data_IF_898562259106
#
_entry.id   IF_898562259106
#
_cell.length_a   1.000
_cell.length_b   1.000
_cell.length_c   1.000
_cell.angle_alpha   90.00
_cell.angle_beta   90.00
_cell.angle_gamma   90.00
#
_symmetry.space_group_name_H-M   'P 1'
#
loop_
_entity.id
_entity.type
_entity.pdbx_description
1 polymer ?
#
# COMPACT_ATOMS: atom_id res chain seq x y z
N UNK A 1 -56.98 -44.86 22.96
CA UNK A 1 -56.03 -44.38 22.00
C UNK A 1 -55.05 -43.04 22.41
N UNK A 2 -53.74 -43.35 22.96
CA UNK A 2 -53.08 -42.20 23.44
C UNK A 2 -52.20 -41.55 22.50
N UNK A 3 -52.11 -40.75 22.56
CA UNK A 3 -51.72 -39.69 20.81
C UNK A 3 -50.33 -39.48 21.83
N UNK A 4 -48.56 -40.17 21.41
CA UNK A 4 -47.35 -39.47 22.23
C UNK A 4 -46.96 -38.12 21.56
N UNK A 5 -47.09 -37.32 21.67
CA UNK A 5 -46.34 -36.31 20.95
C UNK A 5 -44.83 -36.17 21.37
N UNK A 6 -43.97 -36.74 20.40
CA UNK A 6 -42.55 -36.32 20.26
C UNK A 6 -42.09 -34.79 19.99
N UNK A 7 -41.32 -34.39 21.27
CA UNK A 7 -40.77 -32.67 21.01
C UNK A 7 -39.24 -33.25 20.67
N UNK A 8 -39.10 -32.86 19.74
CA UNK A 8 -37.44 -32.56 18.74
C UNK A 8 -36.80 -31.57 19.54
N UNK A 9 -35.98 -31.70 20.62
CA UNK A 9 -35.51 -30.16 21.03
C UNK A 9 -33.97 -30.37 19.58
N UNK A 10 -34.44 -29.28 18.71
CA UNK A 10 -33.05 -28.63 18.35
C UNK A 10 -32.09 -27.65 18.71
N UNK A 11 -31.39 -28.70 19.28
CA UNK A 11 -29.68 -28.08 19.59
C UNK A 11 -29.14 -26.96 18.62
N UNK A 12 -29.46 -25.48 18.59
CA UNK A 12 -29.17 -24.67 18.08
C UNK A 12 -27.81 -24.16 18.79
N UNK A 13 -26.20 -25.21 18.02
CA UNK A 13 -25.30 -25.25 18.33
C UNK A 13 -24.49 -23.96 18.28
N UNK A 14 -24.32 -22.29 19.00
CA UNK A 14 -23.87 -21.30 18.64
C UNK A 14 -22.49 -21.41 18.51
N UNK A 15 -22.24 -21.43 17.19
CA UNK A 15 -20.80 -21.35 17.22
C UNK A 15 -20.28 -19.85 17.66
N UNK A 16 -19.53 -19.50 18.79
CA UNK A 16 -18.61 -18.10 19.00
C UNK A 16 -17.67 -18.32 18.27
N UNK A 17 -17.76 -17.67 17.55
CA UNK A 17 -17.00 -17.23 16.41
C UNK A 17 -15.83 -16.53 17.29
N UNK A 18 -14.86 -16.78 17.89
CA UNK A 18 -13.97 -16.63 18.67
C UNK A 18 -13.17 -15.55 17.61
N UNK A 19 -12.58 -13.94 17.96
CA UNK A 19 -11.90 -13.07 17.48
C UNK A 19 -10.74 -13.92 17.22
N UNK A 20 -10.47 -13.59 16.05
CA UNK A 20 -8.98 -14.39 15.74
C UNK A 20 -8.06 -13.19 16.18
N UNK A 21 -7.11 -13.81 16.97
CA UNK A 21 -6.16 -12.79 17.57
C UNK A 21 -5.52 -12.35 16.34
N UNK A 22 -4.88 -10.57 16.18
CA UNK A 22 -4.53 -10.15 14.98
C UNK A 22 -2.72 -11.20 14.72
N UNK A 23 -2.71 -11.78 13.53
CA UNK A 23 -1.44 -12.14 13.01
C UNK A 23 -0.36 -11.19 13.25
N UNK A 24 0.61 -12.13 14.10
CA UNK A 24 1.77 -11.12 14.25
C UNK A 24 2.70 -11.77 13.03
N UNK A 25 3.02 -11.08 12.61
CA UNK A 25 4.36 -11.20 11.30
C UNK A 25 5.76 -11.47 11.73
N UNK A 26 6.37 -12.10 11.56
CA UNK A 26 8.13 -12.11 11.92
C UNK A 26 8.37 -11.15 10.62
N UNK A 27 10.03 -10.90 10.81
CA UNK A 27 10.78 -10.33 9.98
C UNK A 27 10.77 -11.55 8.33
N UNK A 28 11.22 -12.87 8.79
CA UNK A 28 10.85 -13.80 7.52
C UNK A 28 9.60 -13.73 6.63
N UNK A 29 8.32 -13.27 7.08
CA UNK A 29 7.38 -13.58 6.82
C UNK A 29 6.73 -12.25 5.65
N UNK A 30 7.31 -10.89 5.93
CA UNK A 30 7.36 -10.03 5.39
C UNK A 30 7.49 -10.00 3.94
N UNK A 31 6.94 -9.23 2.70
CA UNK A 31 6.72 -9.33 1.76
C UNK A 31 7.38 -8.00 1.48
N UNK A 32 8.40 -7.62 0.62
CA UNK A 32 8.69 -6.60 0.15
C UNK A 32 8.37 -6.16 -1.19
N UNK A 33 7.54 -4.99 -1.52
CA UNK A 33 6.95 -4.48 -2.68
C UNK A 33 7.54 -3.35 -2.61
N UNK A 34 8.24 -3.16 -4.41
CA UNK A 34 8.74 -2.36 -5.18
C UNK A 34 7.84 -1.11 -5.31
N UNK A 35 7.76 0.13 -4.82
CA UNK A 35 7.03 1.03 -5.04
C UNK A 35 7.60 2.39 -5.56
N UNK A 36 7.29 2.91 -7.43
CA UNK A 36 7.96 4.12 -7.51
C UNK A 36 6.95 5.08 -7.43
N UNK A 37 7.13 6.55 -6.18
CA UNK A 37 6.43 7.58 -6.69
C UNK A 37 6.90 8.44 -7.18
N UNK A 38 5.61 9.22 -8.13
CA UNK A 38 5.40 9.82 -9.40
C UNK A 38 5.13 11.36 -8.63
N UNK A 39 5.66 12.20 -8.40
CA UNK A 39 5.37 13.69 -8.21
C UNK A 39 5.05 14.82 -9.66
N UNK A 40 4.14 14.68 -9.74
CA UNK A 40 3.33 15.59 -11.37
C UNK A 40 3.65 16.95 -11.29
N UNK A 41 4.41 17.30 -11.78
CA UNK A 41 4.31 19.03 -12.18
C UNK A 41 3.28 19.12 -13.45
N UNK A 42 2.67 20.15 -13.90
CA UNK A 42 2.05 20.78 -14.55
C UNK A 42 2.06 22.44 -14.69
N UNK A 43 2.74 22.92 -16.17
CA UNK A 43 3.06 24.22 -15.91
C UNK A 43 1.42 24.68 -16.23
N UNK A 44 0.61 24.37 -17.68
CA UNK A 44 -0.90 24.54 -17.58
C UNK A 44 -2.27 24.02 -17.25
N UNK A 45 -1.77 22.84 -16.38
CA UNK A 45 -2.38 22.94 -15.53
C UNK A 45 -2.63 22.74 -13.85
N UNK A 46 -2.84 23.43 -13.51
CA UNK A 46 -2.56 23.91 -11.86
C UNK A 46 -2.97 22.45 -11.03
N UNK A 47 -4.12 21.43 -11.17
CA UNK A 47 -5.07 20.83 -10.75
C UNK A 47 -4.28 19.70 -10.99
N UNK A 48 -3.01 19.30 -11.72
CA UNK A 48 -2.20 18.12 -11.63
C UNK A 48 -0.87 18.54 -11.56
N UNK A 49 -0.39 19.67 -10.95
CA UNK A 49 1.01 20.14 -10.45
C UNK A 49 0.87 19.87 -8.94
N UNK A 50 1.59 19.38 -8.39
CA UNK A 50 1.39 17.99 -6.89
C UNK A 50 2.48 19.28 -5.92
N UNK A 51 1.62 19.74 -4.88
CA UNK A 51 2.45 20.78 -3.98
C UNK A 51 3.74 19.66 -2.78
N UNK A 52 3.18 18.47 -2.82
CA UNK A 52 4.44 17.59 -2.36
C UNK A 52 5.34 17.94 -2.80
N UNK A 53 6.53 17.81 -1.37
CA UNK A 53 7.64 17.60 -1.49
C UNK A 53 8.19 16.41 -0.85
N UNK A 54 9.41 16.15 -1.74
CA UNK A 54 10.76 14.85 -1.84
C UNK A 54 10.31 14.57 0.13
N UNK A 55 10.70 15.46 0.69
CA UNK A 55 10.86 15.35 2.26
C UNK A 55 9.86 14.71 3.20
N UNK A 56 8.13 15.00 2.55
CA UNK A 56 6.78 14.56 3.18
C UNK A 56 6.87 12.81 2.69
N UNK A 57 7.69 12.46 1.87
CA UNK A 57 7.69 11.19 1.06
C UNK A 57 7.98 10.28 2.22
N UNK A 58 8.85 10.41 2.88
CA UNK A 58 9.50 9.76 4.29
C UNK A 58 9.00 9.22 4.79
N UNK A 59 7.60 10.54 5.33
CA UNK A 59 6.76 10.30 6.52
C UNK A 59 5.66 9.63 6.13
N UNK A 60 5.58 9.80 4.86
CA UNK A 60 4.00 8.94 4.35
C UNK A 60 4.22 7.95 4.10
N UNK A 61 5.01 7.48 3.00
CA UNK A 61 5.81 6.09 3.32
C UNK A 61 5.93 5.13 4.56
N UNK A 62 6.48 5.93 5.74
CA UNK A 62 6.62 5.37 7.21
C UNK A 62 5.00 5.03 7.65
N UNK A 63 3.80 5.31 7.15
CA UNK A 63 2.47 5.55 7.82
C UNK A 63 2.07 4.69 6.76
N UNK A 64 2.11 4.45 5.54
CA UNK A 64 1.75 3.50 4.91
C UNK A 64 2.31 1.79 5.13
N UNK A 65 3.76 2.04 5.58
CA UNK A 65 4.36 0.30 5.77
C UNK A 65 3.68 0.26 7.26
N UNK A 66 3.52 1.28 8.53
CA UNK A 66 3.05 0.78 9.39
C UNK A 66 1.42 0.30 9.46
N UNK A 67 0.42 0.97 8.48
CA UNK A 67 -0.55 0.30 8.00
C UNK A 67 -0.44 -1.12 7.52
N UNK A 68 0.44 -1.50 6.38
CA UNK A 68 0.26 -2.59 6.11
C UNK A 68 1.36 -3.62 6.74
N UNK A 69 1.89 -3.00 7.95
CA UNK A 69 2.57 -4.01 8.71
C UNK A 69 1.55 -5.29 9.47
N UNK A 70 0.58 -4.74 9.26
CA UNK A 70 -0.73 -5.97 9.43
C UNK A 70 -0.92 -7.06 8.85
N UNK A 71 -0.94 -6.55 7.55
CA UNK A 71 -0.68 -7.77 6.49
C UNK A 71 1.19 -8.14 6.49
N UNK A 72 1.80 -7.90 6.94
CA UNK A 72 3.27 -8.15 6.43
C UNK A 72 3.62 -7.93 5.33
N UNK A 73 3.23 -6.67 4.59
CA UNK A 73 3.76 -6.64 3.86
C UNK A 73 4.59 -5.18 3.76
N UNK A 74 5.43 -4.49 3.37
CA UNK A 74 6.24 -3.15 2.99
C UNK A 74 6.49 -2.88 1.90
N UNK A 75 6.22 -1.83 1.49
CA UNK A 75 6.21 -1.09 0.46
C UNK A 75 7.78 -0.16 0.64
N UNK A 76 8.79 -0.70 -0.45
CA UNK A 76 10.21 0.16 -0.44
C UNK A 76 10.01 1.07 -1.49
N UNK A 77 10.77 2.21 -1.42
CA UNK A 77 10.76 2.98 -2.89
C UNK A 77 12.17 2.88 -3.47
N UNK A 78 11.21 2.22 -4.46
CA UNK A 78 12.48 1.98 -5.83
C UNK A 78 12.60 2.92 -6.05
N UNK A 79 12.19 3.81 -6.73
CA UNK A 79 12.40 5.22 -6.59
C UNK A 79 11.57 6.44 -6.61
N UNK A 80 11.78 7.79 -6.88
CA UNK A 80 10.89 9.01 -6.51
C UNK A 80 11.40 9.83 -7.65
N UNK A 81 10.47 10.16 -8.71
CA UNK A 81 10.64 10.95 -10.20
C UNK A 81 9.80 11.70 -9.45
N UNK A 82 10.26 13.40 -10.05
CA UNK A 82 9.38 14.14 -10.18
C UNK A 82 9.51 14.82 -11.99
N UNK A 83 8.47 14.46 -12.24
CA UNK A 83 8.25 14.86 -13.86
C UNK A 83 7.18 15.45 -14.22
N UNK A 84 7.10 16.11 -15.27
CA UNK A 84 6.11 17.06 -15.77
C UNK A 84 4.85 15.62 -16.77
N UNK A 85 3.39 16.49 -16.48
CA UNK A 85 2.47 15.38 -16.92
C UNK A 85 2.53 15.78 -18.31
N UNK A 86 2.38 14.50 -19.36
CA UNK A 86 1.79 14.91 -20.58
C UNK A 86 0.37 15.36 -20.86
N UNK A 87 -0.20 15.30 -21.74
CA UNK A 87 -1.53 15.52 -22.32
C UNK A 87 -2.32 16.33 -21.21
N UNK A 88 -1.79 17.22 -20.32
CA UNK A 88 -2.09 18.49 -19.36
C UNK A 88 -3.60 18.95 -20.03
N UNK A 89 -3.78 18.73 -21.71
CA UNK A 89 -5.25 19.79 -21.47
C UNK A 89 -6.10 18.70 -21.07
N UNK A 90 -6.52 17.15 -20.80
CA UNK A 90 -7.10 16.39 -20.37
C UNK A 90 -7.12 16.53 -19.20
N UNK A 91 -7.37 17.32 -18.51
CA UNK A 91 -7.45 17.90 -17.23
C UNK A 91 -8.99 17.37 -16.62
N UNK A 92 -8.44 16.00 -15.60
CA UNK A 92 -9.53 15.19 -14.82
C UNK A 92 -10.50 15.50 -13.76
N UNK A 93 -11.52 16.60 -14.20
CA UNK A 93 -11.84 17.73 -12.97
C UNK A 93 -13.28 17.13 -13.04
N UNK A 94 -13.93 16.49 -13.99
CA UNK A 94 -15.20 16.56 -13.99
C UNK A 94 -16.00 15.41 -13.68
N UNK A 95 -15.03 14.41 -12.81
CA UNK A 95 -16.09 13.01 -11.64
C UNK A 95 -16.72 11.91 -12.27
N UNK A 96 -16.52 11.62 -13.97
CA UNK A 96 -17.27 10.66 -14.62
C UNK A 96 -16.11 9.53 -14.70
N UNK A 97 -15.91 8.20 -14.30
CA UNK A 97 -15.68 7.08 -14.97
C UNK A 97 -14.48 7.67 -15.93
N UNK A 98 -15.06 8.20 -17.12
CA UNK A 98 -13.96 8.26 -18.60
C UNK A 98 -12.67 9.40 -17.93
N UNK A 99 -13.37 10.20 -17.11
CA UNK A 99 -12.36 11.55 -16.78
C UNK A 99 -11.55 10.63 -15.37
N UNK A 100 -11.71 10.07 -14.47
CA UNK A 100 -10.88 9.36 -14.17
C UNK A 100 -9.81 8.19 -14.55
N UNK A 101 -10.21 7.90 -16.02
CA UNK A 101 -9.51 6.67 -16.59
C UNK A 101 -8.74 7.73 -17.99
N UNK A 102 -8.78 9.53 -17.68
CA UNK A 102 -7.56 10.40 -18.35
C UNK A 102 -6.76 10.76 -17.31
N UNK A 103 -6.26 10.06 -16.26
CA UNK A 103 -5.41 10.25 -15.33
C UNK A 103 -4.22 9.44 -15.85
N UNK A 104 -4.79 8.51 -16.83
CA UNK A 104 -3.43 7.73 -17.45
C UNK A 104 -2.74 8.28 -18.51
N UNK A 105 -3.60 9.27 -19.24
CA UNK A 105 -2.72 9.58 -19.75
C UNK A 105 -2.02 10.97 -19.70
N UNK A 106 -2.08 11.24 -18.53
CA UNK A 106 -0.97 12.32 -17.73
C UNK A 106 0.27 12.28 -17.40
N UNK A 107 0.05 10.48 -17.94
CA UNK A 107 1.52 9.61 -17.21
C UNK A 107 2.83 9.56 -18.58
N UNK A 108 4.17 10.36 -18.43
CA UNK A 108 5.10 9.94 -19.10
C UNK A 108 5.05 8.72 -19.25
N UNK A 109 5.64 8.05 -20.80
CA UNK A 109 6.09 6.75 -21.31
C UNK A 109 7.06 6.14 -20.59
N UNK A 110 8.13 7.41 -20.16
CA UNK A 110 10.03 7.41 -20.16
C UNK A 110 9.64 6.55 -18.72
N UNK A 111 8.81 6.74 -17.83
CA UNK A 111 8.87 6.11 -16.46
C UNK A 111 8.04 4.82 -15.78
N UNK A 112 7.33 4.50 -16.69
CA UNK A 112 5.89 3.34 -16.55
C UNK A 112 7.21 2.23 -16.67
N UNK A 113 7.39 1.27 -15.68
CA UNK A 113 7.91 -0.09 -15.34
C UNK A 113 6.68 -1.13 -15.48
N UNK A 114 6.76 -2.64 -15.56
CA UNK A 114 5.67 -3.44 -15.35
C UNK A 114 5.85 -4.41 -14.09
N UNK A 115 7.08 -3.88 -13.38
CA UNK A 115 7.62 -4.87 -12.36
C UNK A 115 7.97 -4.36 -11.04
N UNK A 116 6.49 -3.23 -10.57
CA UNK A 116 6.70 -2.40 -9.52
C UNK A 116 5.17 -1.72 -9.89
N UNK A 117 4.84 -1.20 -8.18
CA UNK A 117 3.43 -0.47 -8.61
C UNK A 117 3.76 0.96 -8.16
N UNK A 118 2.72 1.70 -9.27
CA UNK A 118 3.23 2.96 -9.80
C UNK A 118 1.99 4.12 -9.11
N UNK A 119 2.77 5.13 -7.68
CA UNK A 119 1.65 5.71 -6.84
C UNK A 119 2.13 7.25 -7.49
N UNK A 120 1.47 7.75 -8.05
CA UNK A 120 0.99 9.09 -8.65
C UNK A 120 0.60 10.15 -7.97
N UNK A 121 0.95 11.19 -7.22
CA UNK A 121 0.62 12.03 -6.29
C UNK A 121 0.12 13.79 -7.93
N UNK A 122 -0.91 14.24 -7.31
CA UNK A 122 -1.38 15.32 -8.18
C UNK A 122 -2.15 16.42 -7.50
N UNK A 123 -2.08 17.31 -7.56
CA UNK A 123 -3.10 18.66 -6.75
C UNK A 123 -4.36 17.90 -5.89
N UNK A 124 -5.04 17.94 -7.43
CA UNK A 124 -6.71 17.70 -7.41
C UNK A 124 -7.57 17.36 -8.56
N UNK A 125 -8.21 16.31 -8.04
CA UNK A 125 -9.33 15.89 -9.05
C UNK A 125 -10.62 14.85 -8.25
N UNK A 126 -11.99 14.30 -8.77
CA UNK A 126 -12.96 14.57 -8.43
C UNK A 126 -12.66 13.37 -6.89
N UNK A 127 -11.91 12.15 -7.05
CA UNK A 127 -11.86 11.27 -5.76
C UNK A 127 -10.86 11.83 -5.16
N UNK A 128 -10.54 11.19 -3.87
CA UNK A 128 -9.35 11.20 -3.04
C UNK A 128 -8.27 10.56 -3.55
N UNK A 129 -8.51 9.36 -4.10
CA UNK A 129 -7.69 8.38 -4.62
C UNK A 129 -8.19 7.51 -5.68
N UNK A 130 -7.91 6.88 -6.29
CA UNK A 130 -8.28 5.63 -7.64
C UNK A 130 -6.67 5.13 -7.74
N UNK A 131 -7.65 3.76 -8.16
CA UNK A 131 -6.40 2.68 -9.03
C UNK A 131 -7.31 2.52 -10.13
N UNK A 132 -6.21 2.47 -11.62
CA UNK A 132 -6.76 2.11 -12.57
C UNK A 132 -6.13 0.96 -14.13
N UNK A 133 -5.75 -0.30 -12.69
CA UNK A 133 -5.50 -1.17 -13.39
C UNK A 133 -3.57 -1.27 -12.86
N UNK A 134 -3.19 -0.25 -13.76
CA UNK A 134 -1.61 -0.13 -13.66
C UNK A 134 -1.07 0.91 -12.91
N UNK A 135 -1.80 1.91 -12.57
CA UNK A 135 -2.08 2.81 -11.65
C UNK A 135 -2.36 3.40 -10.77
N UNK A 136 -1.70 4.20 -9.69
CA UNK A 136 -2.81 4.63 -8.58
C UNK A 136 -2.60 6.25 -8.37
N UNK A 137 -3.32 6.77 -8.32
CA UNK A 137 -3.29 8.26 -8.13
C UNK A 137 -4.21 8.61 -7.08
N UNK A 138 -3.67 9.50 -6.17
CA UNK A 138 -3.88 10.40 -4.99
C UNK A 138 -3.42 11.33 -4.92
N UNK A 139 -4.49 12.20 -5.07
CA UNK A 139 -4.41 13.80 -4.92
C UNK A 139 -4.02 14.13 -3.12
N UNK A 140 -3.24 15.39 -3.37
CA UNK A 140 -2.42 16.11 -2.28
C UNK A 140 -3.17 16.19 -1.41
N UNK A 141 -4.78 16.88 -1.87
CA UNK A 141 -5.67 18.05 -1.18
C UNK A 141 -6.59 16.93 -0.17
N UNK A 142 -6.57 15.66 -0.24
CA UNK A 142 -7.36 14.59 -0.17
C UNK A 142 -7.81 14.94 1.60
N UNK A 143 -9.19 14.67 1.56
CA UNK A 143 -9.72 15.16 2.62
C UNK A 143 -10.79 13.67 3.00
N UNK A 144 -10.70 12.99 4.75
CA UNK A 144 -11.38 12.11 5.34
C UNK A 144 -12.14 12.37 6.62
N UNK A 145 -13.35 11.81 6.75
CA UNK A 145 -14.12 11.39 7.62
C UNK A 145 -13.44 10.57 8.90
N UNK A 146 -12.78 11.58 9.89
CA UNK A 146 -12.26 11.07 11.32
C UNK A 146 -13.17 9.62 11.80
N UNK A 147 -12.19 8.69 11.95
CA UNK A 147 -12.97 7.43 13.25
C UNK A 147 -11.53 7.61 14.09
N UNK A 148 -12.50 7.06 15.39
CA UNK A 148 -11.80 6.56 17.07
C UNK A 148 -11.19 6.01 15.93
N UNK A 149 -9.50 6.02 16.71
CA UNK A 149 -8.50 4.75 16.00
C UNK A 149 -7.64 5.03 14.42
N UNK A 150 -8.18 5.52 13.80
CA UNK A 150 -7.82 6.17 12.62
C UNK A 150 -6.67 6.40 12.48
N UNK A 151 -5.96 6.66 11.38
CA UNK A 151 -4.97 7.98 11.14
C UNK A 151 -4.95 9.52 11.44
N UNK A 152 -4.49 10.09 11.63
CA UNK A 152 -4.79 11.52 11.58
C UNK A 152 -4.20 12.20 10.15
N UNK A 153 -3.57 11.69 9.30
CA UNK A 153 -2.85 11.90 7.66
C UNK A 153 -4.13 11.32 7.19
N UNK A 154 -4.71 12.09 5.73
CA UNK A 154 -5.39 11.59 4.66
C UNK A 154 -4.24 10.86 3.42
N UNK A 155 -3.17 11.37 3.54
CA UNK A 155 -2.44 11.22 2.24
C UNK A 155 -1.97 9.38 2.53
N UNK A 156 -1.14 9.40 3.74
CA UNK A 156 -1.44 7.62 3.66
C UNK A 156 -2.26 6.91 3.69
N UNK A 157 -3.28 7.30 4.76
CA UNK A 157 -4.30 6.08 4.33
C UNK A 157 -5.03 6.09 2.53
N UNK A 158 -4.98 7.34 2.00
CA UNK A 158 -5.34 7.11 1.15
C UNK A 158 -4.84 6.22 -0.34
N UNK A 159 -3.68 6.46 0.02
CA UNK A 159 -2.19 5.55 -0.67
C UNK A 159 -2.44 4.14 -0.33
N UNK A 160 -2.62 3.66 1.32
CA UNK A 160 -2.90 2.57 1.46
C UNK A 160 -3.69 1.92 1.05
N UNK A 161 -4.70 2.58 1.27
CA UNK A 161 -6.52 1.90 -0.04
C UNK A 161 -6.11 1.36 -1.06
N UNK A 162 -5.57 2.66 -1.74
CA UNK A 162 -5.36 2.34 -3.81
C UNK A 162 -4.43 1.25 -3.55
N UNK A 163 -3.22 0.89 -2.93
CA UNK A 163 -2.79 -0.03 -3.14
C UNK A 163 -3.21 -1.56 -2.24
N UNK A 164 -4.11 -1.14 -1.43
CA UNK A 164 -5.11 -2.26 -0.93
C UNK A 164 -5.79 -2.75 -2.33
N UNK A 165 -6.81 -2.00 -3.47
CA UNK A 165 -7.09 -2.51 -4.39
C UNK A 165 -6.11 -3.34 -5.72
N UNK A 166 -5.14 -2.60 -5.74
CA UNK A 166 -3.85 -2.94 -6.13
C UNK A 166 -3.24 -4.47 -6.23
N UNK A 167 -3.69 -4.95 -5.15
CA UNK A 167 -4.13 -5.93 -4.22
C UNK A 167 -4.99 -6.83 -4.35
N UNK A 168 -6.17 -6.52 -4.99
CA UNK A 168 -7.21 -7.01 -5.26
C UNK A 168 -7.93 -7.35 -4.47
N UNK A 169 -7.86 -6.21 -3.00
CA UNK A 169 -8.74 -6.06 -1.90
C UNK A 169 -10.35 -4.75 -2.20
N UNK A 170 -11.33 -5.43 -2.03
CA UNK A 170 -12.42 -4.59 -2.77
C UNK A 170 -13.36 -3.77 -1.49
N UNK A 171 -14.18 -2.74 -1.76
CA UNK A 171 -14.76 -2.01 -0.69
C UNK A 171 -14.89 -2.68 0.30
N UNK A 172 -14.94 -2.06 1.69
CA UNK A 172 -15.61 -2.59 2.68
C UNK A 172 -17.00 -1.33 3.28
N UNK A 173 -17.68 -2.06 3.67
CA UNK A 173 -18.70 -1.28 4.36
C UNK A 173 -18.17 -0.63 6.29
N UNK A 174 -18.02 -1.29 6.85
CA UNK A 174 -17.01 -0.65 8.19
C UNK A 174 -15.76 0.26 8.08
N UNK A 175 -16.50 1.20 8.55
CA UNK A 175 -15.63 2.86 8.78
C UNK A 175 -14.05 2.43 9.51
N UNK A 176 -14.35 1.19 10.13
CA UNK A 176 -12.52 1.49 10.72
C UNK A 176 -11.56 1.02 9.93
N UNK A 177 -12.18 -0.22 8.80
CA UNK A 177 -11.67 -0.77 7.83
C UNK A 177 -10.70 -0.15 6.71
N UNK A 178 -9.37 -0.38 6.54
CA UNK A 178 -8.80 0.22 5.52
C UNK A 178 -9.43 0.43 3.63
N UNK A 179 -10.25 -0.36 3.61
CA UNK A 179 -10.94 -0.49 2.35
C UNK A 179 -12.32 0.29 2.31
N UNK A 180 -12.87 0.67 3.49
CA UNK A 180 -13.57 1.73 3.67
C UNK A 180 -13.84 2.98 3.44
N UNK A 181 -14.96 3.34 2.74
CA UNK A 181 -14.91 4.81 2.08
C UNK A 181 -14.86 6.17 2.39
N UNK A 182 -14.40 6.98 2.32
CA UNK A 182 -13.89 8.12 2.42
C UNK A 182 -13.83 8.73 4.38
N UNK A 183 -13.23 7.27 4.95
CA UNK A 183 -12.55 7.77 6.31
C UNK A 183 -11.31 7.41 6.59
N UNK A 184 -11.03 7.70 7.86
CA UNK A 184 -9.59 7.35 8.37
C UNK A 184 -8.78 5.84 8.86
N UNK A 185 -10.22 5.05 8.99
CA UNK A 185 -9.90 3.98 8.90
C UNK A 185 -8.85 2.72 8.46
N UNK A 186 -8.18 2.36 9.24
CA UNK A 186 -6.61 1.59 8.48
C UNK A 186 -7.07 -0.05 8.94
N UNK A 187 -8.13 -0.83 9.95
CA UNK A 187 -8.20 -1.84 10.10
C UNK A 187 -7.71 -3.08 8.92
N UNK A 188 -7.58 -4.23 8.83
CA UNK A 188 -7.67 -5.33 7.92
C UNK A 188 -8.40 -6.20 8.60
N UNK A 189 -9.23 -7.12 8.56
CA UNK A 189 -9.60 -8.58 8.70
C UNK A 189 -8.63 -9.85 8.32
N UNK A 190 -9.01 -10.63 8.93
CA UNK A 190 -8.10 -11.79 8.37
C UNK A 190 -8.30 -12.42 7.02
N UNK A 191 -9.49 -12.26 6.48
CA UNK A 191 -9.72 -12.42 5.19
C UNK A 191 -8.89 -11.47 4.38
N UNK A 192 -9.12 -10.44 4.02
CA UNK A 192 -8.23 -9.29 3.85
C UNK A 192 -6.80 -9.49 3.59
N UNK A 193 -6.55 -9.71 5.01
CA UNK A 193 -4.79 -9.88 5.12
C UNK A 193 -4.54 -11.43 4.19
N UNK A 194 -4.93 -12.00 4.35
CA UNK A 194 -4.75 -13.38 3.30
C UNK A 194 -5.02 -12.76 1.92
N UNK A 195 -5.88 -12.26 1.66
CA UNK A 195 -5.97 -12.24 -0.23
C UNK A 195 -4.99 -10.46 -0.67
N UNK A 196 -4.59 -10.15 0.20
CA UNK A 196 -3.64 -9.07 -0.67
C UNK A 196 -2.43 -10.02 -0.17
N UNK A 197 -1.77 -10.69 0.41
CA UNK A 197 -0.95 -11.46 0.74
C UNK A 197 -0.80 -12.62 -0.21
N UNK A 198 -1.85 -13.31 -0.78
CA UNK A 198 -1.74 -13.62 -1.36
C UNK A 198 -1.55 -13.28 -3.11
N UNK A 199 -2.39 -12.19 -3.59
CA UNK A 199 -2.17 -11.40 -4.33
C UNK A 199 -0.81 -11.33 -4.55
N UNK A 200 0.44 -10.35 -3.34
CA UNK A 200 1.13 -9.81 -3.40
C UNK A 200 2.05 -10.73 -4.14
N UNK A 201 2.00 -12.23 -3.81
CA UNK A 201 2.78 -13.42 -3.34
C UNK A 201 2.40 -13.61 -4.93
N UNK A 202 1.59 -13.89 -5.82
CA UNK A 202 1.94 -14.12 -7.28
C UNK A 202 2.61 -12.96 -8.36
N UNK A 203 2.91 -11.83 -7.68
CA UNK A 203 3.56 -10.99 -8.73
C UNK A 203 5.34 -11.21 -8.30
N UNK A 204 5.73 -11.66 -9.65
CA UNK A 204 6.99 -12.29 -9.53
C UNK A 204 8.35 -11.14 -9.11
N UNK A 205 7.85 -10.22 -8.94
CA UNK A 205 8.64 -8.86 -8.72
C UNK A 205 8.61 -8.53 -6.78
N UNK A 206 7.63 -9.41 -6.25
CA UNK A 206 7.54 -9.36 -5.06
C UNK A 206 8.31 -10.42 -4.15
N UNK A 207 9.33 -9.87 -3.18
CA UNK A 207 10.05 -11.10 -2.92
C UNK A 207 10.10 -11.18 -1.01
N UNK A 208 10.20 -12.03 -0.80
CA UNK A 208 10.43 -12.33 0.99
C UNK A 208 11.42 -11.74 1.57
N UNK A 209 11.16 -11.20 2.83
CA UNK A 209 12.36 -10.09 3.26
C UNK A 209 13.49 -11.43 3.32
N UNK A 210 13.32 -12.74 4.05
CA UNK A 210 14.02 -13.64 3.83
C UNK A 210 15.43 -13.67 2.99
N UNK A 211 14.46 -14.33 1.90
CA UNK A 211 14.99 -14.32 0.31
C UNK A 211 16.17 -12.71 -0.21
N UNK A 212 15.69 -11.98 0.04
CA UNK A 212 16.54 -10.42 0.01
C UNK A 212 18.01 -10.32 1.13
N UNK A 213 17.60 -10.30 2.35
CA UNK A 213 18.59 -10.54 3.19
C UNK A 213 19.58 -11.78 2.75
N UNK A 214 19.11 -12.76 2.65
CA UNK A 214 19.87 -14.02 2.14
C UNK A 214 20.99 -13.34 0.96
N UNK A 215 20.53 -12.90 -0.33
CA UNK A 215 21.05 -12.55 -1.26
C UNK A 215 22.05 -10.69 -0.70
N UNK A 216 21.52 -10.36 0.23
CA UNK A 216 22.67 -9.00 0.32
C UNK A 216 23.74 -9.76 1.16
N UNK A 217 23.19 -10.60 2.09
CA UNK A 217 24.69 -11.07 2.67
C UNK A 217 25.55 -12.36 1.64
N UNK A 218 25.55 -12.35 0.96
CA UNK A 218 25.87 -13.13 -0.70
C UNK A 218 26.75 -12.17 -1.18
N UNK A 219 26.11 -10.94 -1.39
CA UNK A 219 26.98 -10.10 -2.18
C UNK A 219 27.86 -9.26 -1.66
N UNK A 220 27.81 -8.92 -0.45
CA UNK A 220 28.50 -8.38 0.62
C UNK A 220 29.96 -9.41 0.73
N UNK A 221 29.46 -10.70 0.86
CA UNK A 221 30.74 -11.22 0.66
C UNK A 221 31.67 -11.38 -0.11
N UNK A 222 31.06 -10.97 -1.59
CA UNK A 222 31.61 -11.03 -2.98
C UNK A 222 32.08 -9.68 -3.16
N UNK A 223 31.94 -8.68 -2.41
CA UNK A 223 32.82 -7.04 -2.12
C UNK A 223 31.89 -6.46 -3.15
N UNK A 224 30.68 -6.49 -3.79
CA UNK A 224 29.60 -5.83 -4.18
C UNK A 224 29.07 -5.12 -3.14
N UNK A 225 29.39 -3.97 -2.27
CA UNK A 225 29.27 -3.68 -1.46
C UNK A 225 27.93 -2.63 -2.23
N UNK A 226 27.68 -2.02 -2.73
CA UNK A 226 26.85 -0.89 -2.92
C UNK A 226 25.53 -2.14 -3.87
N UNK A 227 25.65 -2.68 -4.22
CA UNK A 227 24.37 -3.45 -4.78
C UNK A 227 23.70 -4.19 -2.93
N UNK A 228 24.58 -4.51 -2.07
CA UNK A 228 23.97 -5.05 -1.05
C UNK A 228 23.80 -4.29 -0.04
N UNK A 229 24.26 -2.68 0.03
CA UNK A 229 23.88 -1.57 0.46
C UNK A 229 22.05 -1.59 0.14
N UNK A 230 22.08 -1.58 -1.12
CA UNK A 230 20.81 -1.15 -1.82
C UNK A 230 19.78 -1.94 -1.16
N UNK A 231 19.73 -3.47 -0.80
CA UNK A 231 19.10 -4.44 -0.68
C UNK A 231 18.78 -4.24 0.60
N UNK A 232 19.53 -3.76 1.67
CA UNK A 232 19.44 -3.70 3.16
C UNK A 232 18.89 -2.47 3.61
N UNK A 233 18.55 -1.51 2.29
CA UNK A 233 17.93 -0.33 2.16
C UNK A 233 16.64 -0.46 2.36
N UNK A 234 15.66 -1.76 1.10
CA UNK A 234 14.64 -2.20 1.51
C UNK A 234 14.31 -3.03 2.29
N UNK A 235 14.87 -3.33 3.41
CA UNK A 235 14.57 -4.41 4.25
C UNK A 235 14.85 -3.68 5.56
N UNK A 236 15.51 -2.27 5.81
CA UNK A 236 15.37 -1.16 6.33
C UNK A 236 13.78 -0.54 6.87
N UNK A 237 13.47 -0.35 6.35
CA UNK A 237 11.88 -0.14 5.69
C UNK A 237 11.09 -0.97 6.79
N UNK A 238 10.82 -1.99 6.88
CA UNK A 238 10.29 -2.98 7.38
C UNK A 238 9.71 -2.09 8.73
N UNK A 239 8.46 -2.07 9.47
CA UNK A 239 8.74 -1.18 10.22
C UNK A 239 8.33 -2.37 11.49
N UNK A 240 9.27 -3.10 11.99
CA UNK A 240 9.38 -4.16 13.21
C UNK A 240 10.60 -3.35 13.89
N UNK A 241 10.15 -3.89 15.54
CA UNK A 241 11.99 -3.52 16.22
C UNK A 241 12.50 -4.85 16.19
N UNK A 242 12.91 -5.73 15.12
CA UNK A 242 14.04 -6.82 15.11
C UNK A 242 15.09 -6.62 15.02
N UNK A 243 16.10 -7.71 15.26
CA UNK A 243 17.63 -7.63 15.09
C UNK A 243 18.05 -7.72 13.36
N UNK A 244 16.82 -8.47 12.91
CA UNK A 244 17.59 -7.96 11.47
C UNK A 244 17.46 -6.41 10.85
N UNK A 245 16.04 -6.11 11.09
CA UNK A 245 16.03 -4.67 10.63
C UNK A 245 16.91 -3.69 10.70
N UNK A 246 16.95 -3.68 12.09
CA UNK A 246 18.67 -2.92 13.01
C UNK A 246 19.82 -2.99 12.53
N UNK A 247 20.18 -4.27 12.12
CA UNK A 247 21.10 -4.66 11.34
C UNK A 247 21.43 -4.54 9.74
N UNK A 248 19.86 -3.91 9.30
CA UNK A 248 20.07 -3.42 7.67
C UNK A 248 19.74 -2.29 7.89
N UNK A 249 19.53 -1.51 8.82
CA UNK A 249 19.35 -0.14 9.08
C UNK A 249 21.03 0.40 9.09
N UNK A 250 22.10 -0.46 9.78
CA UNK A 250 23.70 -0.24 9.78
C UNK A 250 24.22 -0.61 8.86
N UNK A 251 23.98 -1.84 8.07
CA UNK A 251 24.53 -1.91 7.09
C UNK A 251 24.05 -0.94 5.43
N UNK A 252 22.71 -0.24 5.23
CA UNK A 252 22.67 0.48 4.89
C UNK A 252 22.78 1.86 4.80
N UNK A 253 23.66 2.00 5.71
CA UNK A 253 24.27 3.41 6.25
C UNK A 253 25.85 3.35 6.17
N UNK A 254 26.15 2.12 5.99
CA UNK A 254 27.31 2.06 6.37
C UNK A 254 28.46 2.43 4.66
N UNK A 255 29.32 3.60 4.64
CA UNK A 255 29.95 3.64 3.54
C UNK A 255 31.35 3.01 3.87
#
# INVERSE_FOLDING_TARGET
MLIHTLWMLVSVACTTYGAERPQKFQFEDFLLAPLRVHLLSASNAPNVHTTLKETDLTRILGKINGIWSQAGITFHLESLVREEAVNQQLNPLLGTPDDLRRLLALRPEATRATNLFHLYYIKSFSANGVYLGEAMFVKDTASLRKVPGGIDEPLPRVSSHELGHALTLMHHTNDFHLLARGTTGTNFDAAEIRQARAAAEQLPWVERASAVWKRAATLRKDLRTAEAQRLYGQLAVIPLDDSKVRAAKKRAAAH
#
